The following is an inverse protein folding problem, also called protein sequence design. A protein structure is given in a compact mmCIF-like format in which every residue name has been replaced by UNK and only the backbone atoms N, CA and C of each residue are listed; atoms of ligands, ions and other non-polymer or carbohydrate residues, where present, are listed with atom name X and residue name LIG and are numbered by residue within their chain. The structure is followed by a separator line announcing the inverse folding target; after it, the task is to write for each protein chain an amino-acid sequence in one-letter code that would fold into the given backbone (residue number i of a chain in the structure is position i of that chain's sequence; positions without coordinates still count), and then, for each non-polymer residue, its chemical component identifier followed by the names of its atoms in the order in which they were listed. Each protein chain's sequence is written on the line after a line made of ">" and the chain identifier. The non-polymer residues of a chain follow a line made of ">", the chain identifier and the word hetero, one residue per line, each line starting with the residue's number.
data_IF_374214168456
#
_entry.id   IF_374214168456
#
_cell.length_a   1.000
_cell.length_b   1.000
_cell.length_c   1.000
_cell.angle_alpha   90.00
_cell.angle_beta   90.00
_cell.angle_gamma   90.00
#
_symmetry.space_group_name_H-M   'P 1'
#
loop_
_entity.id
_entity.type
_entity.pdbx_description
1 polymer ?
#
# COMPACT_ATOMS: atom_id res chain seq x y z
N UNK A 1 9.63 16.92 -20.63
CA UNK A 1 9.07 16.08 -21.53
C UNK A 1 10.07 15.46 -22.53
N UNK A 2 10.87 15.71 -23.51
CA UNK A 2 11.91 15.47 -24.32
C UNK A 2 12.46 13.94 -23.97
N UNK A 3 13.12 14.11 -22.92
CA UNK A 3 13.85 12.74 -22.67
C UNK A 3 13.08 11.88 -21.64
N UNK A 4 11.67 12.08 -22.00
CA UNK A 4 10.96 11.00 -21.24
C UNK A 4 10.89 10.36 -22.72
N UNK A 5 10.57 10.64 -23.89
CA UNK A 5 10.04 10.91 -25.31
C UNK A 5 11.26 9.67 -25.78
N UNK A 6 12.53 9.95 -25.89
CA UNK A 6 13.51 9.08 -25.73
C UNK A 6 13.83 8.15 -25.27
N UNK A 7 13.52 8.12 -23.67
CA UNK A 7 14.25 6.85 -23.00
C UNK A 7 12.54 6.11 -23.87
N UNK A 8 11.31 6.49 -23.81
CA UNK A 8 10.33 5.45 -24.38
C UNK A 8 11.05 4.40 -25.91
N UNK A 9 11.68 5.93 -26.64
CA UNK A 9 11.63 4.89 -27.74
C UNK A 9 12.75 4.13 -28.28
N UNK A 10 14.06 4.10 -26.86
CA UNK A 10 15.23 3.11 -26.56
C UNK A 10 14.09 1.80 -26.10
N UNK A 11 13.84 2.26 -24.89
CA UNK A 11 12.88 0.93 -24.23
C UNK A 11 11.89 0.16 -25.15
N UNK A 12 11.44 0.93 -25.99
CA UNK A 12 11.12 -0.28 -27.09
C UNK A 12 11.55 -0.74 -28.27
N UNK A 13 12.64 -0.01 -28.59
CA UNK A 13 13.86 -0.82 -29.25
C UNK A 13 14.53 -1.57 -28.55
N UNK A 14 14.35 -1.51 -27.46
CA UNK A 14 14.89 -2.77 -26.44
C UNK A 14 14.33 -3.64 -25.40
N UNK A 15 12.83 -3.71 -26.27
CA UNK A 15 11.97 -4.63 -25.41
C UNK A 15 12.41 -6.25 -25.78
N UNK A 16 12.08 -7.00 -24.59
CA UNK A 16 12.18 -8.43 -25.02
C UNK A 16 11.78 -9.26 -23.70
N UNK A 17 11.13 -10.08 -23.95
CA UNK A 17 10.65 -11.51 -23.21
C UNK A 17 11.65 -12.67 -23.58
N UNK A 18 12.46 -13.06 -22.08
CA UNK A 18 13.06 -13.88 -21.80
C UNK A 18 12.85 -15.27 -20.64
N UNK A 19 13.18 -16.14 -21.06
CA UNK A 19 13.01 -17.49 -20.33
C UNK A 19 14.07 -18.35 -20.29
N UNK A 20 14.44 -18.45 -18.79
CA UNK A 20 15.76 -19.32 -18.20
C UNK A 20 14.72 -20.28 -17.23
N UNK A 21 15.76 -21.17 -17.30
CA UNK A 21 15.80 -22.21 -16.15
C UNK A 21 15.32 -21.93 -15.00
N UNK A 22 15.16 -22.60 -13.93
CA UNK A 22 15.16 -22.34 -12.21
C UNK A 22 15.15 -23.67 -11.87
N UNK A 23 15.48 -23.90 -10.36
CA UNK A 23 15.56 -25.23 -9.74
C UNK A 23 14.47 -25.65 -9.92
N UNK A 24 14.37 -27.61 -9.72
CA UNK A 24 13.03 -27.84 -9.08
C UNK A 24 11.85 -27.67 -10.63
N UNK A 25 12.67 -28.21 -11.40
CA UNK A 25 11.65 -28.07 -12.44
C UNK A 25 11.29 -26.64 -13.05
N UNK A 26 11.67 -25.71 -12.36
CA UNK A 26 10.62 -24.67 -12.89
C UNK A 26 11.76 -23.72 -13.58
N UNK A 27 10.67 -22.62 -14.68
CA UNK A 27 11.11 -21.63 -15.40
C UNK A 27 11.08 -20.14 -14.51
N UNK A 28 11.79 -19.10 -15.24
CA UNK A 28 11.16 -17.79 -14.79
C UNK A 28 11.37 -17.02 -16.07
N UNK A 29 10.25 -16.15 -16.27
CA UNK A 29 9.89 -15.13 -17.37
C UNK A 29 9.99 -14.05 -17.22
N UNK A 30 10.85 -13.14 -17.41
CA UNK A 30 11.20 -11.65 -17.29
C UNK A 30 10.75 -11.32 -18.63
N UNK A 31 10.61 -9.74 -18.57
CA UNK A 31 10.44 -9.05 -20.03
C UNK A 31 10.43 -7.83 -19.74
N UNK A 32 10.57 -6.72 -20.38
CA UNK A 32 10.36 -5.36 -21.12
C UNK A 32 9.72 -5.13 -22.12
N UNK A 33 8.14 -4.70 -21.87
CA UNK A 33 7.49 -4.65 -22.68
C UNK A 33 6.49 -3.28 -22.85
N UNK A 34 5.77 -2.72 -23.52
CA UNK A 34 4.90 -1.64 -23.79
C UNK A 34 4.32 -1.76 -22.40
N UNK A 35 3.91 -0.63 -21.62
CA UNK A 35 3.32 -0.34 -20.66
C UNK A 35 1.74 -1.16 -20.74
N UNK A 36 1.19 -0.17 -21.67
CA UNK A 36 0.00 -0.58 -22.20
C UNK A 36 -0.42 -2.18 -22.64
N UNK A 37 0.39 -2.87 -23.02
CA UNK A 37 0.12 -4.10 -23.55
C UNK A 37 0.72 -4.74 -21.76
N UNK A 38 1.83 -4.71 -21.29
CA UNK A 38 1.57 -5.37 -19.96
C UNK A 38 0.52 -4.74 -18.82
N UNK A 39 -0.09 -3.81 -18.94
CA UNK A 39 -1.40 -3.68 -18.20
C UNK A 39 -2.40 -4.52 -18.72
N UNK A 40 -2.43 -4.94 -19.77
CA UNK A 40 -3.09 -5.53 -20.50
C UNK A 40 -3.52 -6.98 -20.12
N UNK A 41 -2.16 -7.71 -20.59
CA UNK A 41 -1.81 -8.81 -19.98
C UNK A 41 -1.84 -8.91 -18.43
N UNK A 42 -1.13 -8.38 -17.41
CA UNK A 42 -1.78 -8.30 -16.36
C UNK A 42 -3.62 -8.59 -15.95
N UNK A 43 -4.00 -7.80 -16.64
CA UNK A 43 -5.44 -7.62 -16.36
C UNK A 43 -6.35 -8.95 -16.87
N UNK A 44 -5.44 -9.53 -17.81
CA UNK A 44 -6.28 -10.95 -18.32
C UNK A 44 -5.37 -12.02 -17.69
N UNK A 45 -4.72 -11.78 -16.93
CA UNK A 45 -4.02 -13.23 -15.96
C UNK A 45 -5.24 -12.68 -14.73
N UNK A 46 -5.13 -12.17 -13.95
CA UNK A 46 -6.93 -11.19 -13.04
C UNK A 46 -7.76 -12.03 -13.37
N UNK A 47 -7.79 -11.55 -14.47
CA UNK A 47 -9.28 -12.21 -14.84
C UNK A 47 -9.61 -13.55 -14.66
N UNK A 48 -8.44 -14.14 -15.22
CA UNK A 48 -8.57 -15.52 -15.31
C UNK A 48 -8.52 -16.70 -14.04
N UNK A 49 -7.18 -15.76 -13.40
CA UNK A 49 -7.02 -16.22 -12.03
C UNK A 49 -8.47 -15.64 -10.63
N UNK A 50 -9.34 -15.09 -10.76
CA UNK A 50 -10.31 -14.90 -10.37
C UNK A 50 -11.96 -15.08 -10.89
N UNK A 51 -11.80 -16.17 -12.01
CA UNK A 51 -12.72 -16.71 -12.80
C UNK A 51 -13.44 -17.89 -11.77
N UNK A 52 -12.22 -18.40 -11.16
CA UNK A 52 -12.55 -19.91 -10.46
C UNK A 52 -13.55 -19.57 -9.13
N UNK A 53 -13.97 -20.51 -7.97
CA UNK A 53 -14.72 -20.47 -6.87
C UNK A 53 -13.82 -20.22 -5.85
N UNK A 54 -14.99 -20.05 -4.87
CA UNK A 54 -14.49 -19.70 -3.65
C UNK A 54 -13.74 -20.69 -3.10
N UNK A 55 -13.88 -22.02 -3.38
CA UNK A 55 -13.40 -23.56 -3.30
C UNK A 55 -11.95 -24.07 -3.53
N UNK A 56 -12.02 -23.05 -4.53
CA UNK A 56 -10.57 -23.47 -5.78
C UNK A 56 -9.90 -23.71 -4.38
N UNK A 57 -8.37 -24.31 -4.08
CA UNK A 57 -7.65 -24.49 -3.18
C UNK A 57 -6.43 -23.67 -3.45
N UNK A 58 -6.07 -23.30 -4.94
CA UNK A 58 -4.97 -22.95 -5.07
C UNK A 58 -4.90 -21.33 -4.38
N UNK A 59 -3.64 -20.59 -4.48
CA UNK A 59 -3.56 -19.75 -4.51
C UNK A 59 -3.23 -18.53 -5.66
N UNK A 60 -3.95 -17.20 -5.08
CA UNK A 60 -4.15 -16.15 -6.04
C UNK A 60 -3.06 -15.84 -6.99
N UNK A 61 -1.35 -16.32 -6.21
CA UNK A 61 -0.68 -16.45 -6.92
C UNK A 61 0.22 -17.47 -7.65
N UNK A 62 -0.53 -18.85 -7.60
CA UNK A 62 -0.77 -20.04 -8.06
C UNK A 62 -1.58 -19.86 -9.39
N UNK A 63 -3.02 -20.03 -9.10
CA UNK A 63 -3.76 -19.47 -10.19
C UNK A 63 -3.53 -18.03 -11.51
N UNK A 64 -2.42 -17.43 -10.87
CA UNK A 64 -1.88 -16.75 -12.17
C UNK A 64 -1.17 -17.19 -12.84
N UNK A 65 -0.11 -17.86 -12.19
CA UNK A 65 0.79 -19.18 -12.94
C UNK A 65 0.04 -19.81 -13.94
N UNK A 66 -1.20 -21.10 -13.61
CA UNK A 66 -1.30 -21.27 -13.95
C UNK A 66 -2.60 -20.38 -14.93
N UNK A 67 -2.62 -19.20 -14.99
CA UNK A 67 -3.54 -18.59 -15.88
C UNK A 67 -2.30 -18.27 -17.08
N UNK A 68 -1.37 -18.19 -16.91
CA UNK A 68 -0.28 -18.28 -17.80
C UNK A 68 -0.47 -19.37 -18.63
N UNK A 69 -0.07 -20.50 -17.93
CA UNK A 69 -0.40 -21.72 -18.69
C UNK A 69 -1.43 -21.94 -19.95
N UNK A 70 -2.57 -21.73 -18.97
CA UNK A 70 -3.84 -21.63 -19.77
C UNK A 70 -3.57 -20.75 -21.01
N UNK A 71 -3.63 -19.38 -21.16
CA UNK A 71 -2.92 -18.67 -22.04
C UNK A 71 -2.25 -19.12 -23.14
N UNK A 72 -1.05 -19.96 -22.59
CA UNK A 72 -0.07 -20.16 -23.61
C UNK A 72 -0.25 -21.29 -24.25
N UNK A 73 -1.55 -22.32 -23.91
CA UNK A 73 -1.75 -23.56 -24.72
C UNK A 73 -3.36 -23.24 -25.36
N UNK A 74 -3.35 -21.67 -25.68
CA UNK A 74 -4.83 -21.48 -26.24
C UNK A 74 -5.94 -21.45 -25.36
N UNK A 75 -6.07 -21.47 -24.25
CA UNK A 75 -7.06 -21.78 -23.42
C UNK A 75 -7.73 -20.53 -22.95
N UNK A 76 -8.64 -19.98 -22.91
CA UNK A 76 -9.40 -19.08 -22.37
C UNK A 76 -9.92 -18.79 -20.95
N UNK A 77 -9.80 -20.10 -20.13
CA UNK A 77 -10.95 -20.26 -19.15
C UNK A 77 -9.50 -20.94 -17.98
N UNK A 78 -9.62 -20.58 -16.96
CA UNK A 78 -9.03 -21.33 -16.07
C UNK A 78 -9.51 -22.40 -15.05
N UNK A 79 -9.95 -23.90 -15.53
CA UNK A 79 -10.43 -24.39 -14.53
C UNK A 79 -10.24 -24.54 -13.18
N UNK A 80 -11.32 -24.61 -12.46
CA UNK A 80 -11.55 -24.30 -11.04
C UNK A 80 -11.32 -25.78 -10.30
N UNK A 81 -10.01 -26.04 -9.72
CA UNK A 81 -9.58 -27.50 -8.85
C UNK A 81 -10.39 -27.83 -7.82
N UNK A 82 -11.78 -27.42 -7.51
CA UNK A 82 -12.17 -27.33 -6.33
C UNK A 82 -13.57 -28.80 -6.38
N UNK A 83 -12.69 -29.93 -7.30
CA UNK A 83 -13.15 -30.74 -7.61
C UNK A 83 -14.94 -31.63 -7.25
N UNK A 84 -15.37 -30.52 -7.25
CA UNK A 84 -17.37 -29.96 -7.17
C UNK A 84 -18.58 -30.12 -8.31
N UNK A 85 -18.54 -31.35 -8.15
CA UNK A 85 -19.54 -31.44 -9.52
C UNK A 85 -20.66 -30.52 -10.00
N UNK A 86 -20.96 -29.61 -8.89
CA UNK A 86 -21.77 -28.99 -8.88
C UNK A 86 -21.18 -27.19 -9.02
N UNK A 87 -20.04 -27.43 -9.45
CA UNK A 87 -19.19 -26.17 -9.29
C UNK A 87 -19.94 -25.26 -10.30
N UNK A 88 -20.32 -23.60 -9.85
CA UNK A 88 -21.26 -22.81 -10.62
C UNK A 88 -20.23 -22.50 -11.73
N UNK A 89 -18.73 -22.90 -11.05
CA UNK A 89 -17.58 -21.94 -12.27
C UNK A 89 -17.14 -23.02 -13.41
N UNK A 90 -17.70 -24.23 -12.91
CA UNK A 90 -16.96 -25.33 -13.98
C UNK A 90 -17.73 -25.09 -15.48
N UNK A 91 -16.86 -23.75 -16.52
CA UNK A 91 -17.13 -23.56 -17.42
C UNK A 91 -16.38 -24.61 -18.27
N UNK A 92 -17.00 -25.56 -18.84
CA UNK A 92 -16.45 -26.31 -19.85
C UNK A 92 -17.34 -25.85 -21.03
N UNK A 93 -17.24 -24.57 -21.53
CA UNK A 93 -18.39 -23.58 -22.66
C UNK A 93 -18.21 -22.37 -22.77
N UNK A 94 -17.06 -22.08 -23.34
CA UNK A 94 -17.97 -20.61 -24.19
C UNK A 94 -17.52 -19.52 -23.30
N UNK A 95 -16.24 -19.20 -23.55
CA UNK A 95 -15.76 -17.75 -22.62
C UNK A 95 -16.17 -16.47 -23.99
N UNK A 96 -16.44 -15.58 -23.63
CA UNK A 96 -16.96 -14.31 -24.08
C UNK A 96 -15.71 -13.68 -24.29
N UNK A 97 -14.65 -13.55 -24.98
CA UNK A 97 -13.13 -13.13 -25.09
C UNK A 97 -13.04 -11.85 -24.63
N UNK A 98 -13.42 -11.29 -23.64
CA UNK A 98 -12.93 -9.79 -23.28
C UNK A 98 -11.78 -9.41 -23.28
N UNK A 99 -11.61 -8.19 -24.24
CA UNK A 99 -10.53 -7.78 -24.60
C UNK A 99 -10.03 -6.97 -23.24
N UNK A 100 -8.90 -7.25 -22.89
CA UNK A 100 -8.39 -6.98 -21.28
C UNK A 100 -8.83 -5.27 -21.29
N UNK A 101 -9.34 -4.38 -20.45
CA UNK A 101 -9.71 -3.28 -20.19
C UNK A 101 -8.64 -2.35 -20.21
N UNK A 102 -7.74 -1.12 -20.87
CA UNK A 102 -6.43 -0.37 -20.02
C UNK A 102 -7.26 0.69 -19.68
N UNK A 103 -7.02 1.51 -19.01
CA UNK A 103 -7.56 2.56 -18.75
C UNK A 103 -6.56 3.89 -18.51
N UNK A 104 -6.72 4.87 -19.90
CA UNK A 104 -5.71 5.91 -19.46
C UNK A 104 -6.37 7.52 -19.27
N UNK A 105 -5.72 8.23 -18.22
CA UNK A 105 -6.85 9.20 -17.92
C UNK A 105 -5.96 10.72 -18.65
N UNK A 106 -6.66 11.13 -19.19
CA UNK A 106 -5.99 12.60 -20.33
C UNK A 106 -6.68 13.39 -19.42
N UNK A 107 -6.19 15.14 -19.27
CA UNK A 107 -7.16 16.05 -19.79
C UNK A 107 -7.69 16.62 -21.21
N UNK A 108 -7.90 16.98 -21.50
CA UNK A 108 -8.56 17.37 -23.09
C UNK A 108 -7.55 17.84 -23.76
N UNK A 109 -6.91 18.65 -23.24
CA UNK A 109 -5.55 19.56 -23.71
C UNK A 109 -4.69 18.35 -24.27
N UNK A 110 -4.31 17.44 -23.31
CA UNK A 110 -3.38 16.39 -23.53
C UNK A 110 -3.55 15.64 -25.00
N UNK A 111 -4.85 15.53 -25.54
CA UNK A 111 -5.38 14.97 -26.61
C UNK A 111 -4.69 15.83 -28.00
N UNK A 112 -5.05 17.26 -27.83
CA UNK A 112 -4.27 18.39 -28.75
C UNK A 112 -2.76 18.06 -29.33
N UNK A 113 -2.55 18.32 -30.50
CA UNK A 113 -1.09 18.17 -31.09
C UNK A 113 -0.28 19.63 -30.93
N UNK A 114 0.66 18.75 -30.29
CA UNK A 114 1.75 19.96 -29.82
C UNK A 114 1.66 19.94 -28.36
N UNK A 115 0.86 19.33 -27.57
CA UNK A 115 0.65 19.41 -26.30
C UNK A 115 1.33 18.71 -25.44
N UNK A 116 2.29 19.08 -24.34
CA UNK A 116 3.04 18.48 -23.52
C UNK A 116 2.28 17.86 -21.96
N UNK A 117 0.85 17.74 -21.70
CA UNK A 117 0.33 17.70 -20.73
C UNK A 117 0.13 16.46 -20.35
N UNK A 118 1.08 15.93 -19.24
CA UNK A 118 0.67 14.61 -19.05
C UNK A 118 -0.67 13.82 -18.82
N UNK A 119 -0.60 12.21 -18.86
CA UNK A 119 -1.62 11.71 -18.65
C UNK A 119 -0.91 10.55 -17.34
N UNK A 120 -1.94 9.79 -17.29
CA UNK A 120 -2.06 8.58 -16.38
C UNK A 120 -2.47 7.41 -17.05
N UNK A 121 -1.60 6.44 -17.27
CA UNK A 121 -1.73 4.89 -17.56
C UNK A 121 -1.86 4.06 -15.90
N UNK A 122 -3.20 3.16 -15.44
CA UNK A 122 -3.75 2.67 -14.70
C UNK A 122 -2.69 1.88 -14.52
N UNK A 123 -1.97 1.41 -13.14
CA UNK A 123 -1.06 0.45 -12.70
C UNK A 123 0.66 1.01 -13.57
N UNK A 124 0.90 2.22 -13.95
CA UNK A 124 2.14 2.44 -14.51
C UNK A 124 2.43 3.79 -14.15
N UNK A 125 1.30 4.51 -13.83
CA UNK A 125 1.51 6.06 -13.25
C UNK A 125 1.56 7.04 -14.55
N UNK A 126 2.95 7.89 -14.42
CA UNK A 126 2.33 9.13 -15.55
C UNK A 126 3.14 8.70 -17.10
N UNK A 127 2.36 8.93 -18.20
CA UNK A 127 2.57 8.81 -19.26
C UNK A 127 2.95 10.27 -19.66
N UNK A 128 3.70 10.34 -21.20
CA UNK A 128 3.61 10.94 -21.93
C UNK A 128 2.45 11.73 -22.48
N UNK A 129 2.05 12.78 -22.81
CA UNK A 129 0.95 13.52 -24.05
C UNK A 129 1.39 12.34 -25.30
N UNK A 130 2.51 12.73 -25.87
CA UNK A 130 2.77 11.61 -27.00
C UNK A 130 2.00 10.29 -27.05
N UNK A 131 2.84 9.45 -25.65
CA UNK A 131 2.28 8.31 -25.88
C UNK A 131 0.98 8.22 -25.35
N UNK A 132 -0.24 8.99 -24.36
CA UNK A 132 -1.28 8.83 -24.53
C UNK A 132 -2.00 9.59 -25.84
N UNK A 133 -1.14 10.00 -26.61
CA UNK A 133 -1.82 10.11 -28.00
C UNK A 133 -1.92 9.21 -29.00
N UNK A 134 -0.77 8.21 -28.78
CA UNK A 134 -0.86 7.01 -29.34
C UNK A 134 -1.67 5.97 -29.21
N UNK A 135 -1.78 5.93 -27.80
CA UNK A 135 -2.95 4.85 -27.33
C UNK A 135 -4.54 5.15 -27.66
N UNK A 136 -4.40 6.93 -27.90
CA UNK A 136 -5.81 7.29 -28.05
C UNK A 136 -6.24 7.05 -29.49
N UNK A 137 -5.55 7.20 -30.50
CA UNK A 137 -5.62 6.30 -32.01
C UNK A 137 -6.44 4.74 -32.48
N UNK A 138 -6.12 4.14 -31.30
CA UNK A 138 -6.98 2.65 -31.15
C UNK A 138 -7.73 2.65 -30.28
N UNK A 139 -8.55 3.33 -29.47
CA UNK A 139 -9.34 3.52 -27.83
C UNK A 139 -10.29 4.30 -27.88
N UNK A 140 -11.49 3.84 -27.42
CA UNK A 140 -12.81 4.43 -26.79
C UNK A 140 -12.57 5.61 -26.20
N UNK A 141 -12.63 6.83 -26.92
CA UNK A 141 -12.26 8.12 -25.98
C UNK A 141 -13.44 8.35 -25.29
N UNK A 142 -13.61 8.43 -23.61
CA UNK A 142 -14.66 8.81 -23.16
C UNK A 142 -14.46 9.78 -22.12
N UNK A 143 -15.27 11.08 -22.30
CA UNK A 143 -15.31 12.12 -21.47
C UNK A 143 -16.10 11.72 -19.85
N UNK A 144 -15.49 12.15 -19.01
CA UNK A 144 -15.54 11.61 -17.72
C UNK A 144 -16.25 13.19 -16.87
N UNK A 145 -17.33 13.11 -16.51
CA UNK A 145 -17.91 14.29 -16.19
C UNK A 145 -17.83 14.23 -14.54
N UNK A 146 -17.70 15.73 -13.71
CA UNK A 146 -17.14 15.31 -12.30
C UNK A 146 -18.85 14.77 -11.81
N UNK A 147 -19.17 14.35 -10.87
CA UNK A 147 -19.98 13.93 -10.40
C UNK A 147 -21.18 15.26 -9.62
N UNK A 148 -22.13 15.27 -9.63
CA UNK A 148 -22.65 16.64 -9.05
C UNK A 148 -22.71 16.64 -7.38
N UNK A 149 -22.34 15.44 -6.85
CA UNK A 149 -22.05 15.21 -5.53
C UNK A 149 -20.73 15.38 -4.97
N UNK A 150 -19.64 15.74 -5.89
CA UNK A 150 -18.29 16.09 -5.94
C UNK A 150 -17.91 17.52 -6.08
N UNK A 151 -18.90 18.03 -7.12
CA UNK A 151 -18.49 19.50 -7.02
C UNK A 151 -18.34 20.32 -5.82
N UNK A 152 -17.66 21.42 -5.76
CA UNK A 152 -17.62 22.13 -4.13
C UNK A 152 -19.02 22.94 -4.22
N UNK A 153 -20.04 22.41 -3.29
CA UNK A 153 -21.57 23.67 -3.21
C UNK A 153 -20.93 24.90 -2.94
N UNK A 154 -21.34 26.02 -3.34
CA UNK A 154 -21.74 27.14 -3.15
C UNK A 154 -22.59 26.96 -1.72
N UNK A 155 -22.14 27.46 -0.63
CA UNK A 155 -23.11 27.41 0.23
C UNK A 155 -24.45 28.18 -0.11
N UNK A 156 -25.62 28.42 0.60
CA UNK A 156 -26.39 27.10 1.17
C UNK A 156 -27.99 26.96 0.54
N UNK A 157 -28.18 25.87 -0.33
CA UNK A 157 -29.29 25.42 -0.33
C UNK A 157 -29.27 23.87 0.06
N UNK A 158 -29.49 22.71 0.83
CA UNK A 158 -29.57 21.51 0.89
C UNK A 158 -30.29 21.17 -0.48
N UNK A 159 -29.18 21.20 -1.90
CA UNK A 159 -29.72 20.37 -2.77
C UNK A 159 -30.31 18.68 -2.13
N UNK A 160 -31.58 18.19 -2.48
CA UNK A 160 -32.01 16.95 -2.00
C UNK A 160 -30.77 16.33 -3.34
N UNK A 161 -30.45 15.13 -1.57
CA UNK A 161 -29.45 14.00 -2.11
C UNK A 161 -30.11 12.85 -3.35
N UNK A 162 -29.52 12.72 -4.13
CA UNK A 162 -30.20 11.98 -5.43
C UNK A 162 -30.50 10.76 -4.96
N UNK A 163 -31.41 10.34 -5.35
CA UNK A 163 -31.95 8.59 -5.20
C UNK A 163 -30.97 8.24 -5.31
N UNK A 164 -29.82 7.83 -6.28
CA UNK A 164 -28.74 7.31 -6.27
C UNK A 164 -27.92 7.00 -5.25
N UNK A 165 -27.75 8.21 -3.96
CA UNK A 165 -27.10 7.95 -2.77
C UNK A 165 -27.37 6.85 -1.96
N UNK A 166 -28.60 6.56 -1.77
CA UNK A 166 -29.88 5.83 -0.89
C UNK A 166 -29.41 4.12 -1.45
N UNK A 167 -28.84 3.64 -2.53
CA UNK A 167 -28.26 2.62 -3.47
C UNK A 167 -27.12 2.02 -2.98
N UNK A 168 -26.56 0.79 -2.74
CA UNK A 168 -25.17 0.52 -2.23
C UNK A 168 -24.17 0.38 -3.04
N UNK A 169 -24.48 0.43 -4.72
CA UNK A 169 -23.93 0.10 -5.25
C UNK A 169 -23.68 1.67 -6.19
N UNK A 170 -22.81 2.45 -6.71
CA UNK A 170 -22.41 3.68 -7.17
C UNK A 170 -22.50 3.47 -8.49
N UNK A 171 -23.54 4.92 -9.39
CA UNK A 171 -23.62 4.81 -10.25
C UNK A 171 -21.97 4.86 -11.41
N UNK A 172 -22.64 3.99 -12.44
CA UNK A 172 -20.79 4.15 -13.47
C UNK A 172 -20.20 5.69 -13.71
N UNK A 173 -20.93 6.62 -13.52
CA UNK A 173 -20.10 8.17 -13.50
C UNK A 173 -19.40 8.32 -11.99
N UNK A 174 -20.13 7.93 -10.97
CA UNK A 174 -19.75 8.01 -9.74
C UNK A 174 -18.35 7.04 -9.70
N UNK A 175 -18.46 5.97 -9.92
CA UNK A 175 -17.39 4.57 -9.86
C UNK A 175 -15.78 4.87 -10.56
N UNK A 176 -16.70 5.65 -12.16
CA UNK A 176 -15.27 6.13 -13.23
C UNK A 176 -14.66 7.04 -12.58
N UNK A 177 -15.37 7.91 -12.01
CA UNK A 177 -14.65 9.54 -11.36
C UNK A 177 -13.57 8.91 -10.48
N UNK A 178 -14.55 8.07 -9.18
CA UNK A 178 -13.41 7.75 -7.99
C UNK A 178 -12.39 6.95 -8.43
N UNK A 179 -12.15 6.47 -9.36
CA UNK A 179 -11.08 5.62 -9.62
C UNK A 179 -10.07 6.65 -10.70
N UNK A 180 -10.29 6.94 -11.17
CA UNK A 180 -9.86 7.81 -11.85
C UNK A 180 -8.91 8.72 -10.97
N UNK A 181 -9.96 9.54 -9.51
CA UNK A 181 -9.20 10.59 -8.88
C UNK A 181 -8.06 9.68 -7.77
N UNK A 182 -8.90 8.59 -7.44
CA UNK A 182 -7.87 7.66 -6.24
C UNK A 182 -7.04 6.99 -6.90
N UNK A 183 -6.53 7.02 -8.47
CA UNK A 183 -5.25 5.82 -9.15
C UNK A 183 -4.79 4.97 -8.81
N UNK A 184 -4.50 4.57 -7.02
CA UNK A 184 -4.29 3.26 -6.56
C UNK A 184 -5.08 3.17 -5.37
N UNK A 185 -5.30 2.14 -4.97
CA UNK A 185 -5.56 1.84 -3.38
C UNK A 185 -5.21 2.93 -2.32
N UNK A 186 -6.09 3.47 -1.64
CA UNK A 186 -5.85 4.63 -0.64
C UNK A 186 -4.80 4.33 0.40
N UNK A 187 -4.66 2.89 0.76
CA UNK A 187 -3.49 2.43 1.82
C UNK A 187 -2.80 2.80 1.96
N UNK A 188 -1.36 3.20 2.65
CA UNK A 188 0.03 3.43 2.93
C UNK A 188 0.64 2.45 1.80
N UNK A 189 1.10 2.91 1.23
CA UNK A 189 2.17 2.28 0.25
C UNK A 189 1.48 1.21 -0.49
N UNK A 190 0.17 1.13 -0.99
CA UNK A 190 -0.26 0.64 -1.72
C UNK A 190 -0.44 0.75 -2.91
N UNK A 191 0.08 0.22 -3.93
CA UNK A 191 -0.03 0.97 -5.52
C UNK A 191 -0.56 -0.30 -6.18
N UNK A 192 -1.92 -0.70 -5.76
CA UNK A 192 -2.49 -1.83 -6.28
C UNK A 192 -3.60 -0.51 -6.97
N UNK A 193 -3.73 -0.70 -8.66
CA UNK A 193 -4.97 0.50 -9.30
C UNK A 193 -6.05 0.69 -8.77
N UNK A 194 -6.18 1.56 -9.36
CA UNK A 194 -8.02 1.95 -8.69
C UNK A 194 -9.33 0.80 -9.08
N UNK A 195 -8.64 0.70 -10.91
CA UNK A 195 -9.76 -0.60 -10.94
C UNK A 195 -9.82 -1.95 -10.70
N UNK A 196 -8.44 -2.15 -9.82
CA UNK A 196 -8.52 -3.44 -8.84
C UNK A 196 -8.86 -3.62 -8.00
N UNK A 197 -9.22 -2.11 -7.31
CA UNK A 197 -9.71 -1.94 -6.06
C UNK A 197 -11.42 -2.41 -5.99
N UNK A 198 -11.90 -2.21 -4.81
CA UNK A 198 -13.32 -2.39 -4.13
C UNK A 198 -13.40 -0.61 -4.00
N UNK A 199 -14.65 0.01 -4.11
CA UNK A 199 -15.31 0.98 -3.96
C UNK A 199 -16.10 0.41 -2.47
N UNK A 200 -15.25 1.48 -1.45
CA UNK A 200 -15.97 1.17 -0.24
C UNK A 200 -16.35 2.58 0.81
N UNK A 201 -17.57 1.99 1.21
CA UNK A 201 -18.05 3.36 2.13
C UNK A 201 -17.43 3.93 3.44
N UNK A 202 -16.97 4.65 3.80
CA UNK A 202 -16.01 5.41 4.48
C UNK A 202 -16.79 5.24 6.08
N UNK A 203 -18.28 6.07 5.93
CA UNK A 203 -19.08 5.58 6.80
C UNK A 203 -20.19 4.41 6.34
N UNK A 204 -20.51 3.01 7.22
CA UNK A 204 -20.73 1.94 6.33
C UNK A 204 -22.27 2.53 5.89
N UNK A 205 -22.23 1.75 4.41
CA UNK A 205 -23.60 1.74 4.32
C UNK A 205 -24.64 0.69 5.48
N UNK A 206 -26.32 1.47 5.45
CA UNK A 206 -27.35 0.10 5.60
C UNK A 206 -28.03 0.12 5.13
N UNK A 207 -27.73 -1.58 4.80
CA UNK A 207 -28.72 -2.37 4.29
C UNK A 207 -30.27 -2.67 3.80
N UNK A 208 -30.71 -2.18 5.24
CA UNK A 208 -32.41 -2.36 5.85
C UNK A 208 -32.99 -1.04 5.57
N UNK A 209 -31.61 -0.25 6.34
CA UNK A 209 -32.33 1.68 5.92
C UNK A 209 -31.31 2.30 5.43
N UNK A 210 -31.40 2.44 4.15
CA UNK A 210 -30.34 3.16 3.38
C UNK A 210 -30.35 4.94 4.13
N UNK A 211 -31.40 5.30 4.61
CA UNK A 211 -31.50 6.36 5.41
C UNK A 211 -30.70 6.93 6.20
N UNK A 212 -30.80 5.58 6.91
CA UNK A 212 -29.88 5.42 8.77
C UNK A 212 -27.92 5.47 8.58
N UNK A 213 -27.68 5.22 7.00
CA UNK A 213 -26.28 4.49 6.44
C UNK A 213 -25.70 5.56 6.13
N UNK A 214 -24.16 5.31 5.75
CA UNK A 214 -23.65 6.51 4.96
C UNK A 214 -23.89 6.08 3.42
N UNK A 215 -23.84 7.35 3.01
CA UNK A 215 -24.69 7.82 1.63
C UNK A 215 -23.64 7.07 0.41
N UNK A 216 -24.12 6.78 -0.71
CA UNK A 216 -23.11 6.20 -1.35
C UNK A 216 -22.70 7.44 -2.10
N UNK A 217 -22.03 8.37 -2.05
CA UNK A 217 -21.81 9.74 -3.00
C UNK A 217 -20.06 9.69 -2.72
N UNK A 218 -19.81 10.73 -3.64
CA UNK A 218 -17.84 10.83 -3.84
C UNK A 218 -17.08 11.05 -1.97
N UNK A 219 -17.96 11.51 -1.25
CA UNK A 219 -17.34 12.40 -0.11
C UNK A 219 -17.16 10.91 1.10
N UNK A 220 -18.12 10.08 0.57
CA UNK A 220 -17.99 8.58 1.41
C UNK A 220 -17.64 7.50 1.11
N UNK A 221 -17.14 7.52 -0.47
CA UNK A 221 -16.79 6.51 -1.28
C UNK A 221 -14.80 6.59 -0.89
N UNK A 222 -14.08 5.51 -1.07
CA UNK A 222 -13.17 5.45 -0.93
C UNK A 222 -12.32 3.90 -1.66
N UNK A 223 -11.15 4.15 -2.41
CA UNK A 223 -10.34 2.93 -3.46
C UNK A 223 -9.82 2.16 -2.47
N UNK A 224 -10.37 0.60 -1.89
CA UNK A 224 -9.38 -0.32 -1.17
C UNK A 224 -9.45 -1.45 -2.34
N UNK A 225 -7.96 -1.69 -2.43
CA UNK A 225 -7.53 -3.39 -2.76
C UNK A 225 -8.20 -4.57 -2.11
N UNK A 226 -8.55 -5.49 -2.09
CA UNK A 226 -9.33 -6.35 -1.30
C UNK A 226 -8.91 -6.83 -0.38
N UNK A 227 -7.17 -7.13 -0.38
CA UNK A 227 -6.32 -7.10 1.16
C UNK A 227 -6.89 -5.92 1.82
N UNK A 228 -6.38 -4.56 1.77
CA UNK A 228 -6.83 -3.99 2.63
C UNK A 228 -8.27 -2.90 2.70
N UNK A 229 -8.92 -3.72 1.80
CA UNK A 229 -10.66 -3.33 2.55
C UNK A 229 -10.95 -4.75 3.38
N UNK A 230 -10.52 -5.73 3.58
CA UNK A 230 -10.82 -6.59 4.43
C UNK A 230 -10.08 -6.64 5.89
N UNK A 231 -9.15 -5.32 6.10
CA UNK A 231 -8.31 -4.93 6.64
C UNK A 231 -8.75 -4.01 7.60
N UNK A 232 -9.46 -3.35 6.20
CA UNK A 232 -10.16 -1.73 7.67
C UNK A 232 -11.34 -2.36 8.28
N UNK A 233 -12.12 -3.59 8.02
CA UNK A 233 -13.34 -4.29 8.41
C UNK A 233 -12.81 -5.10 9.82
N UNK A 234 -11.50 -5.40 9.57
CA UNK A 234 -10.69 -6.31 10.95
C UNK A 234 -11.19 -5.68 12.33
N UNK A 235 -11.21 -4.20 12.30
CA UNK A 235 -11.37 -3.45 13.67
C UNK A 235 -10.26 -3.11 14.12
N UNK A 236 -9.02 -3.53 13.53
CA UNK A 236 -7.34 -3.02 14.23
C UNK A 236 -7.18 -1.87 13.47
N UNK A 237 -7.85 -1.20 12.25
CA UNK A 237 -7.41 -0.28 12.06
C UNK A 237 -8.94 0.97 12.26
N UNK A 238 -7.90 2.55 12.83
CA UNK A 238 -9.09 3.82 12.43
C UNK A 238 -9.02 4.75 11.22
N UNK A 239 -10.44 4.41 10.84
CA UNK A 239 -10.28 5.28 9.26
C UNK A 239 -11.08 6.19 9.22
N UNK A 240 -10.26 7.63 9.31
CA UNK A 240 -10.88 9.35 9.45
C UNK A 240 -10.63 10.23 8.13
N UNK A 241 -11.51 10.12 7.01
CA UNK A 241 -11.66 10.37 6.22
C UNK A 241 -11.65 12.34 6.11
N UNK A 242 -10.84 13.04 5.36
CA UNK A 242 -11.02 14.03 5.62
C UNK A 242 -11.48 15.10 4.10
N UNK A 243 -11.81 16.62 4.46
CA UNK A 243 -12.73 16.92 3.74
C UNK A 243 -11.81 17.19 2.25
N UNK A 244 -10.73 17.12 2.27
CA UNK A 244 -9.85 17.03 1.09
C UNK A 244 -9.77 15.63 0.55
N UNK A 245 -10.24 14.85 0.81
CA UNK A 245 -10.79 13.34 0.21
C UNK A 245 -9.53 12.65 0.78
N UNK A 246 -8.28 13.12 1.50
CA UNK A 246 -7.68 12.64 2.02
C UNK A 246 -7.85 11.60 3.45
N UNK A 247 -7.39 10.30 3.75
CA UNK A 247 -7.61 9.36 4.72
C UNK A 247 -6.88 9.71 5.72
N UNK A 248 -6.98 9.92 7.02
CA UNK A 248 -6.07 9.39 8.07
C UNK A 248 -6.43 8.13 8.81
N UNK A 249 -5.20 7.14 8.50
CA UNK A 249 -5.11 6.09 9.04
C UNK A 249 -4.09 5.82 10.47
N UNK A 250 -5.36 5.58 11.11
CA UNK A 250 -4.48 5.45 12.62
C UNK A 250 -4.11 3.45 13.25
N UNK A 251 -2.76 3.08 13.43
CA UNK A 251 -2.61 1.37 13.37
C UNK A 251 -2.85 1.33 14.65
N UNK A 252 -3.01 0.12 15.28
CA UNK A 252 -3.28 -0.30 16.59
C UNK A 252 -2.07 0.11 17.45
N UNK A 253 -1.15 0.65 16.83
CA UNK A 253 0.31 1.23 17.80
C UNK A 253 0.17 2.85 17.90
N UNK A 254 -1.13 3.10 17.49
CA UNK A 254 -1.39 4.62 17.70
C UNK A 254 -0.48 5.01 16.21
N UNK A 255 -0.15 4.98 15.37
CA UNK A 255 0.56 5.38 14.73
C UNK A 255 -0.13 6.16 13.02
N UNK A 256 -0.11 6.87 12.90
CA UNK A 256 -1.05 7.56 12.14
C UNK A 256 -0.51 7.99 10.90
N UNK A 257 -1.18 7.50 9.84
CA UNK A 257 -0.47 8.18 8.06
C UNK A 257 -1.58 8.99 7.72
N UNK A 258 -1.69 9.56 6.95
CA UNK A 258 -2.31 10.42 6.10
C UNK A 258 -1.93 10.15 4.60
N UNK A 259 -3.15 9.67 3.75
CA UNK A 259 -2.73 9.07 2.33
C UNK A 259 -3.79 9.89 1.94
N UNK A 260 -3.10 10.08 0.87
CA UNK A 260 -4.04 11.01 -0.72
C UNK A 260 -3.93 9.93 -1.53
N UNK A 261 -5.18 10.28 -2.65
CA UNK A 261 -5.23 9.76 -3.81
C UNK A 261 -4.22 9.83 -4.61
N UNK A 262 -3.55 8.79 -5.94
CA UNK A 262 -2.42 9.01 -6.59
C UNK A 262 -2.88 9.25 -7.80
N UNK A 263 -4.27 9.25 -8.04
CA UNK A 263 -4.55 9.56 -9.87
C UNK A 263 -4.02 10.65 -10.90
N UNK A 264 -4.07 11.17 -11.50
CA UNK A 264 -3.77 12.43 -12.79
C UNK A 264 -3.91 13.81 -12.15
N UNK A 265 -5.36 13.59 -11.17
CA UNK A 265 -5.72 14.68 -10.26
C UNK A 265 -5.43 14.67 -8.98
N UNK A 266 -4.67 13.91 -8.58
CA UNK A 266 -3.71 13.71 -7.07
C UNK A 266 -3.01 15.28 -7.33
N UNK A 267 -3.06 16.14 -5.83
CA UNK A 267 -2.13 17.25 -6.18
C UNK A 267 -2.82 18.47 -6.40
N UNK A 268 -3.99 18.41 -6.78
CA UNK A 268 -4.81 19.82 -7.30
C UNK A 268 -4.94 20.39 -6.21
N UNK A 269 -5.39 19.85 -5.15
CA UNK A 269 -5.29 20.27 -3.54
C UNK A 269 -3.61 20.61 -2.92
N UNK A 270 -3.34 21.65 -2.90
CA UNK A 270 -2.60 21.08 -1.85
C UNK A 270 -2.88 21.14 -0.55
N UNK A 271 -2.87 20.71 0.72
CA UNK A 271 -3.17 20.54 1.73
C UNK A 271 -3.15 21.89 2.88
N UNK A 272 -3.71 21.79 3.27
CA UNK A 272 -3.88 22.83 4.56
C UNK A 272 -2.80 22.78 5.38
N UNK A 273 -1.49 23.33 5.78
CA UNK A 273 -0.40 22.91 6.38
C UNK A 273 -1.16 22.04 7.90
N UNK A 274 -0.79 20.87 8.04
CA UNK A 274 -0.93 20.35 9.36
C UNK A 274 -0.82 21.23 10.48
N UNK A 275 -1.83 21.37 11.24
CA UNK A 275 -2.51 22.35 11.97
C UNK A 275 -1.78 21.40 13.43
N UNK A 276 -0.75 21.78 14.03
CA UNK A 276 0.15 20.65 15.38
C UNK A 276 0.94 19.59 14.83
N UNK A 277 1.33 19.91 13.89
CA UNK A 277 2.75 19.26 13.13
C UNK A 277 3.80 20.07 14.17
N UNK A 278 4.65 19.61 15.28
CA UNK A 278 5.63 20.15 15.51
C UNK A 278 6.87 20.43 14.52
N UNK A 279 7.29 21.30 14.09
CA UNK A 279 8.25 21.55 13.59
C UNK A 279 9.38 20.00 13.33
N UNK A 280 9.63 19.56 12.09
CA UNK A 280 10.45 18.57 11.52
C UNK A 280 11.81 19.68 11.31
N UNK A 281 12.50 18.84 12.49
CA UNK A 281 13.87 19.44 12.80
C UNK A 281 14.75 19.39 11.35
N UNK A 282 14.82 20.68 11.07
CA UNK A 282 15.95 21.17 9.55
C UNK A 282 17.30 19.96 10.11
N UNK A 283 17.87 19.79 8.64
CA UNK A 283 19.51 19.13 9.02
C UNK A 283 20.35 19.66 9.95
N UNK A 284 20.31 20.71 9.67
CA UNK A 284 21.05 21.99 11.00
C UNK A 284 20.87 21.07 12.66
N UNK A 285 19.69 21.40 12.68
CA UNK A 285 18.94 21.13 14.40
C UNK A 285 19.06 19.36 14.81
N UNK A 286 18.99 18.24 13.82
CA UNK A 286 19.50 17.13 14.02
C UNK A 286 20.86 16.90 14.25
N UNK A 287 21.36 17.16 13.05
CA UNK A 287 23.30 17.33 13.58
C UNK A 287 23.76 18.09 14.70
N UNK A 288 22.97 19.28 15.34
CA UNK A 288 23.17 20.27 16.93
C UNK A 288 22.80 19.09 17.57
N UNK A 289 21.58 18.65 17.22
CA UNK A 289 21.13 17.51 18.59
C UNK A 289 22.10 15.93 18.75
N UNK A 290 22.55 15.68 17.42
CA UNK A 290 23.51 14.93 17.51
C UNK A 290 24.37 14.88 18.20
N UNK A 291 25.26 16.08 18.03
CA UNK A 291 26.70 16.62 18.85
C UNK A 291 26.28 17.11 20.28
N UNK A 292 25.10 17.00 20.42
CA UNK A 292 24.67 17.68 21.96
C UNK A 292 24.45 16.12 22.82
N UNK A 293 24.02 15.23 21.96
CA UNK A 293 23.85 13.77 22.90
C UNK A 293 25.37 12.86 22.82
N UNK A 294 26.15 12.86 21.43
CA UNK A 294 27.60 12.42 21.51
C UNK A 294 28.34 13.18 22.82
N UNK A 295 28.40 14.51 22.91
CA UNK A 295 29.29 15.70 23.75
C UNK A 295 28.43 15.02 25.41
N UNK A 296 27.67 14.91 25.46
CA UNK A 296 26.87 14.15 26.45
C UNK A 296 26.98 12.53 27.58
N UNK A 297 27.46 11.77 26.19
CA UNK A 297 27.48 10.40 26.22
C UNK A 297 29.35 10.71 26.66
N UNK A 298 30.04 11.12 25.68
CA UNK A 298 31.49 11.59 26.22
C UNK A 298 32.02 11.89 27.36
N UNK A 299 31.06 12.74 28.08
CA UNK A 299 30.77 13.55 29.69
C UNK A 299 30.74 12.73 30.72
N UNK A 300 29.71 11.57 30.32
CA UNK A 300 29.24 10.46 31.15
C UNK A 300 30.75 9.23 31.36
N UNK A 301 30.79 8.88 29.96
CA UNK A 301 32.34 8.61 30.05
C UNK A 301 33.34 8.78 30.77
N UNK A 302 33.88 9.84 30.27
CA UNK A 302 34.82 10.48 31.28
C UNK A 302 34.85 10.18 32.61
N UNK A 303 33.50 11.04 33.30
CA UNK A 303 33.25 10.80 34.58
C UNK A 303 32.85 9.05 35.10
N UNK A 304 32.69 8.31 34.21
CA UNK A 304 33.25 6.73 35.23
C UNK A 304 34.43 6.28 34.98
N UNK A 305 35.08 7.00 34.28
CA UNK A 305 36.73 6.23 34.14
C UNK A 305 37.17 7.33 35.09
N UNK A 306 36.81 8.20 35.65
CA UNK A 306 37.81 9.26 36.87
C UNK A 306 37.21 8.23 38.27
N UNK A 307 36.02 8.16 37.70
CA UNK A 307 35.51 7.26 39.18
C UNK A 307 36.34 5.93 39.53
N UNK A 308 36.20 5.03 38.18
CA UNK A 308 37.07 3.91 38.45
C UNK A 308 38.49 3.99 38.98
N UNK A 309 39.24 5.21 38.27
CA UNK A 309 40.67 5.67 38.75
C UNK A 309 40.93 6.09 40.29
N UNK A 310 39.92 6.82 40.50
CA UNK A 310 39.83 7.12 41.97
C UNK A 310 39.70 5.92 42.96
N UNK A 311 38.75 4.50 42.33
CA UNK A 311 38.50 3.81 43.59
C UNK A 311 39.84 3.11 43.40
N UNK A 312 40.73 3.09 41.93
CA UNK A 312 41.67 1.69 42.25
C UNK A 312 43.13 2.58 42.87
N UNK A 313 42.77 3.79 43.03
CA UNK A 313 44.05 4.44 43.75
C UNK A 313 43.37 4.56 45.32
N UNK A 314 42.09 4.41 45.69
CA UNK A 314 41.43 4.09 47.13
C UNK A 314 41.96 2.76 47.33
N UNK A 315 42.11 1.67 46.33
CA UNK A 315 42.63 0.32 46.73
C UNK A 315 44.24 -0.19 46.90
N UNK A 316 44.79 0.61 46.22
CA UNK A 316 46.13 0.77 45.95
C UNK A 316 46.72 1.37 47.70
N UNK A 317 46.17 2.34 48.37
CA UNK A 317 46.20 3.25 48.75
C UNK A 317 46.36 2.39 50.92
N UNK A 318 45.94 1.23 50.41
CA UNK A 318 45.53 0.65 51.84
C UNK A 318 46.61 -0.42 51.98
N UNK A 319 48.11 0.03 52.92
CA UNK A 319 49.12 -1.21 52.88
C UNK A 319 48.16 -2.77 53.56
N UNK A 320 49.66 -3.76 52.85
CA UNK A 320 49.21 -4.95 53.41
C UNK A 320 49.14 -4.97 54.85
N UNK A 321 48.14 -5.74 55.31
CA UNK A 321 47.71 -5.71 56.87
C UNK A 321 48.89 -7.06 57.33
N UNK A 322 48.87 -5.85 58.66
CA UNK A 322 50.06 -6.72 59.66
C UNK A 322 49.79 -8.10 59.95
N UNK A 323 50.52 -8.52 60.51
CA UNK A 323 50.13 -10.42 60.45
C UNK A 323 49.19 -10.60 62.35
N UNK A 324 48.27 -11.42 61.69
CA UNK A 324 46.95 -11.41 62.79
C UNK A 324 48.21 -12.35 63.92
N UNK A 325 48.07 -11.46 65.59
CA UNK A 325 48.38 -12.90 66.36
C UNK A 325 47.42 -13.32 66.26
N UNK A 326 47.62 -14.76 66.59
CA UNK A 326 46.86 -16.18 66.64
C UNK A 326 46.04 -15.85 67.81
N UNK A 327 44.76 -15.87 68.55
CA UNK A 327 43.94 -15.87 69.17
C UNK A 327 44.23 -17.62 70.02
N UNK A 328 43.91 -17.28 71.35
CA UNK A 328 43.82 -18.56 71.86
C UNK A 328 42.53 -19.70 71.59
N UNK A 329 43.04 -20.77 71.27
CA UNK A 329 41.68 -21.94 70.76
C UNK A 329 41.40 -22.07 72.71
N UNK A 330 39.87 -21.99 72.09
CA UNK A 330 39.23 -22.42 73.64
C UNK A 330 38.40 -24.04 72.54
N UNK A 331 38.67 -24.88 73.27
CA UNK A 331 38.33 -26.20 72.92
C UNK A 331 36.90 -26.37 73.86
N UNK A 332 35.87 -27.12 72.65
CA UNK A 332 34.77 -26.91 72.73
C UNK A 332 34.37 -28.15 72.97
N UNK A 333 33.83 -28.55 74.51
CA UNK A 333 33.52 -30.07 75.36
C UNK A 333 32.78 -30.50 74.66
N UNK A 334 32.59 -31.19 73.88
CA UNK A 334 31.48 -31.98 73.24
C UNK A 334 31.13 -33.75 74.36
N UNK A 335 30.34 -33.55 74.90
CA UNK A 335 29.93 -34.04 76.19
C UNK A 335 29.30 -35.66 75.30
N UNK A 336 29.43 -36.56 75.79
CA UNK A 336 28.29 -37.72 75.22
C UNK A 336 27.26 -38.03 74.29
N UNK A 337 27.38 -37.24 73.28
CA UNK A 337 26.32 -37.86 72.48
C UNK A 337 26.94 -38.23 71.50
N UNK A 338 26.60 -39.87 71.25
CA UNK A 338 27.45 -40.86 70.30
C UNK A 338 26.63 -40.34 68.83
N UNK A 339 27.48 -40.63 68.02
CA UNK A 339 27.28 -39.91 66.60
C UNK A 339 26.43 -41.14 66.07
N UNK A 340 25.42 -40.42 64.81
CA UNK A 340 24.72 -41.24 64.43
C UNK A 340 25.06 -41.75 62.88
N UNK A 341 24.66 -42.90 62.90
CA UNK A 341 25.15 -43.84 62.10
C UNK A 341 25.22 -43.67 60.53
#
# INVERSE_FOLDING_TARGET
>A
PEGMRERRRRALADRFVGVSAAEDGMARILGSIPAEQARAFDGRLRELAMSVCRHDSRTYEQRRADALGALVSGSTVLVCDCERGDCPQDRSGLVIMRRPLVHVVVHDSTLSPGSNEPAHLDGFGVISAEHARNIAKDADVREVRVPADAEPEPEPEPTPEPASALVYRPGAALDTWLRIISGSCQWPHCDVPAWNCDLDHNDPFNHTDPAQGGKTVASNLSAFCRNHHRLKHSGKWQLNPNPDRSITLTSQTGHCYRTRDAGLLAGQQEPPPPEGGTRRRTRLENKVAQIRSERKHRRVKIQHRAAQHAERKRRQTFPISTPRKPMPRETIDYGNDPPPF
#
